data_IF_289686834289
#
_entry.id   IF_289686834289
#
_cell.length_a   1.000
_cell.length_b   1.000
_cell.length_c   1.000
_cell.angle_alpha   90.00
_cell.angle_beta   90.00
_cell.angle_gamma   90.00
#
_symmetry.space_group_name_H-M   'P 1'
#
loop_
_entity.id
_entity.type
_entity.pdbx_description
1 polymer ?
#
# COMPACT_ATOMS: atom_id res chain seq x y z
N UNK A 1 13.25 -64.94 -4.50
CA UNK A 1 14.32 -63.79 -4.60
C UNK A 1 13.76 -62.53 -4.93
N UNK A 2 13.56 -61.78 -3.85
CA UNK A 2 12.72 -60.74 -3.96
C UNK A 2 13.83 -59.24 -3.61
N UNK A 3 14.14 -59.01 -5.09
CA UNK A 3 14.77 -57.43 -4.70
C UNK A 3 14.13 -56.34 -4.53
N UNK A 4 14.74 -56.24 -3.41
CA UNK A 4 14.42 -54.89 -2.82
C UNK A 4 15.48 -54.12 -3.68
N UNK A 5 14.35 -53.30 -4.32
CA UNK A 5 15.00 -51.99 -4.67
C UNK A 5 15.04 -50.51 -3.40
N UNK A 6 16.14 -50.17 -3.70
CA UNK A 6 16.72 -48.94 -2.70
C UNK A 6 16.00 -47.51 -2.93
N UNK A 7 15.43 -46.90 -2.64
CA UNK A 7 14.62 -45.91 -2.78
C UNK A 7 15.70 -44.73 -3.53
N UNK A 8 15.88 -44.67 -4.44
CA UNK A 8 16.38 -43.34 -5.57
C UNK A 8 16.74 -42.27 -4.51
N UNK A 9 17.72 -41.85 -4.46
CA UNK A 9 18.14 -40.61 -3.77
C UNK A 9 17.37 -39.31 -4.20
N UNK A 10 16.24 -38.96 -3.21
CA UNK A 10 15.54 -37.56 -4.35
C UNK A 10 16.45 -36.33 -3.83
N UNK A 11 16.54 -35.67 -5.11
CA UNK A 11 16.87 -34.62 -5.64
C UNK A 11 16.20 -33.25 -4.86
N UNK A 12 18.07 -32.32 -3.96
CA UNK A 12 17.12 -31.03 -3.09
C UNK A 12 15.89 -30.38 -4.20
N UNK A 13 15.86 -30.16 -5.07
CA UNK A 13 14.65 -30.20 -6.29
C UNK A 13 13.30 -30.87 -5.61
N UNK A 14 13.08 -31.71 -5.88
CA UNK A 14 12.41 -32.90 -5.60
C UNK A 14 11.68 -32.50 -4.29
N UNK A 15 12.89 -32.80 -3.33
CA UNK A 15 12.65 -32.47 -1.85
C UNK A 15 11.81 -31.40 -1.33
N UNK A 16 12.32 -29.70 -2.35
CA UNK A 16 11.39 -28.68 -2.60
C UNK A 16 10.06 -28.72 -3.05
N UNK A 17 10.08 -29.52 -3.91
CA UNK A 17 8.63 -29.77 -4.56
C UNK A 17 7.64 -30.45 -3.91
N UNK A 18 8.10 -31.42 -2.93
CA UNK A 18 6.91 -31.97 -2.25
C UNK A 18 6.55 -31.47 -1.63
N UNK A 19 7.80 -30.24 -0.47
CA UNK A 19 7.29 -29.62 0.41
C UNK A 19 6.75 -28.26 0.36
N UNK A 20 6.94 -27.54 -1.04
CA UNK A 20 6.00 -26.44 -1.31
C UNK A 20 5.10 -26.33 -1.91
N UNK A 21 4.18 -27.54 -2.13
CA UNK A 21 2.75 -27.50 -2.49
C UNK A 21 2.26 -26.10 -2.79
N UNK A 22 2.35 -25.36 -3.78
CA UNK A 22 1.66 -23.86 -4.20
C UNK A 22 2.76 -22.65 -4.22
N UNK A 23 3.34 -22.64 -2.80
CA UNK A 23 4.14 -21.64 -2.83
C UNK A 23 5.36 -21.65 -3.27
N UNK A 24 6.01 -22.66 -3.33
CA UNK A 24 7.18 -22.50 -3.62
C UNK A 24 7.35 -22.31 -5.15
N UNK A 25 6.54 -22.48 -5.98
CA UNK A 25 6.32 -21.66 -7.70
C UNK A 25 6.37 -20.33 -7.87
N UNK A 26 6.37 -19.58 -6.90
CA UNK A 26 6.11 -17.88 -7.48
C UNK A 26 7.73 -17.75 -6.82
N UNK A 27 8.41 -18.29 -5.62
CA UNK A 27 9.89 -18.13 -5.38
C UNK A 27 10.79 -18.39 -6.58
N UNK A 28 10.77 -19.56 -7.43
CA UNK A 28 11.52 -20.12 -8.62
C UNK A 28 11.53 -19.57 -9.30
N UNK A 29 10.65 -18.31 -9.65
CA UNK A 29 10.60 -18.07 -11.29
C UNK A 29 11.92 -16.85 -11.34
N UNK A 30 12.26 -15.82 -10.00
CA UNK A 30 12.75 -14.90 -10.21
C UNK A 30 14.43 -15.31 -9.79
N UNK A 31 14.93 -16.56 -10.01
CA UNK A 31 16.27 -17.30 -9.55
C UNK A 31 17.77 -16.84 -10.84
N UNK A 32 17.60 -16.14 -11.58
CA UNK A 32 18.49 -15.10 -12.13
C UNK A 32 19.52 -13.82 -11.75
N UNK A 33 19.61 -13.54 -10.82
CA UNK A 33 20.45 -12.63 -10.68
C UNK A 33 20.63 -12.17 -9.27
N UNK A 34 21.72 -12.56 -8.39
CA UNK A 34 22.37 -12.49 -7.28
C UNK A 34 23.51 -11.92 -7.64
N UNK A 35 23.64 -10.74 -6.46
CA UNK A 35 25.32 -10.17 -6.35
C UNK A 35 25.05 -9.79 -5.02
N UNK A 36 25.54 -10.51 -3.89
CA UNK A 36 26.53 -9.74 -2.50
C UNK A 36 24.53 -9.13 -1.82
N UNK A 37 24.25 -9.60 -1.11
CA UNK A 37 23.02 -8.87 -0.32
C UNK A 37 23.94 -9.14 1.17
N UNK A 38 24.49 -7.87 1.77
CA UNK A 38 25.16 -7.92 3.21
C UNK A 38 23.62 -7.69 3.78
N UNK A 39 23.00 -9.08 4.08
CA UNK A 39 21.94 -9.20 5.36
C UNK A 39 22.48 -7.90 6.71
N UNK A 40 22.78 -6.73 6.41
CA UNK A 40 22.56 -5.70 7.61
C UNK A 40 21.31 -5.46 8.18
N UNK A 41 21.46 -6.10 9.65
CA UNK A 41 20.59 -5.18 10.29
C UNK A 41 20.63 -3.49 10.54
N UNK A 42 20.36 -3.28 9.17
CA UNK A 42 20.44 -1.90 9.55
C UNK A 42 19.58 -1.49 10.50
N UNK A 43 20.21 -0.71 11.25
CA UNK A 43 19.89 0.19 12.36
C UNK A 43 19.50 1.69 11.97
N UNK A 44 18.14 1.65 12.41
CA UNK A 44 17.90 3.32 12.10
C UNK A 44 18.82 4.52 12.00
N UNK A 45 19.12 5.67 10.83
CA UNK A 45 20.11 6.46 11.03
C UNK A 45 19.64 7.60 12.01
N UNK A 46 18.69 7.04 12.65
CA UNK A 46 18.17 8.22 13.68
C UNK A 46 17.22 7.90 13.78
N UNK A 47 16.78 8.55 15.47
CA UNK A 47 15.53 8.20 16.47
C UNK A 47 14.18 7.93 15.63
N UNK A 48 13.23 6.68 15.05
CA UNK A 48 11.75 6.73 14.47
C UNK A 48 10.94 7.26 15.06
N UNK A 49 10.14 8.11 14.55
CA UNK A 49 8.71 8.38 15.27
C UNK A 49 7.76 7.38 15.09
N UNK A 50 7.94 6.83 13.77
CA UNK A 50 6.86 5.57 13.46
C UNK A 50 7.53 4.27 13.71
N UNK A 51 7.02 2.91 13.42
CA UNK A 51 7.43 1.72 13.80
C UNK A 51 6.98 0.89 12.80
N UNK A 52 5.60 1.40 12.34
CA UNK A 52 4.85 0.44 11.39
C UNK A 52 3.78 1.51 10.29
N UNK A 53 3.79 1.46 9.17
CA UNK A 53 2.88 1.92 8.17
C UNK A 53 1.28 0.89 8.07
N UNK A 54 0.75 2.15 7.66
CA UNK A 54 -1.19 1.55 7.05
C UNK A 54 -0.79 2.45 6.23
N UNK A 55 -0.98 1.80 4.51
CA UNK A 55 -1.10 2.78 3.36
C UNK A 55 -2.72 2.02 2.68
N UNK A 56 -3.14 2.87 3.22
CA UNK A 56 -4.98 2.94 2.31
C UNK A 56 -5.07 3.50 1.01
N UNK A 57 -4.81 2.86 -0.05
CA UNK A 57 -4.84 3.62 -1.54
C UNK A 57 -5.78 2.94 -2.16
N UNK A 58 -6.43 4.08 -2.69
CA UNK A 58 -7.37 4.36 -3.18
C UNK A 58 -7.23 4.50 -5.10
N UNK A 59 -7.16 3.53 -5.23
CA UNK A 59 -6.82 3.16 -6.70
C UNK A 59 -7.53 4.25 -7.97
N UNK A 60 -7.17 4.76 -8.86
CA UNK A 60 -7.89 5.04 -9.91
C UNK A 60 -7.92 6.69 -9.80
N UNK A 61 -6.74 7.24 -9.60
CA UNK A 61 -6.93 8.93 -9.48
C UNK A 61 -7.79 9.58 -8.94
N UNK A 62 -8.00 9.72 -7.37
CA UNK A 62 -9.11 10.31 -6.55
C UNK A 62 -9.09 11.91 -6.83
N UNK A 63 -10.24 12.74 -7.40
CA UNK A 63 -10.61 13.75 -7.53
C UNK A 63 -10.67 14.42 -6.35
N UNK A 64 -9.40 15.57 -6.14
CA UNK A 64 -9.05 15.76 -4.86
C UNK A 64 -9.70 17.68 -4.85
N UNK A 65 -10.20 18.10 -5.88
CA UNK A 65 -11.30 18.92 -5.91
C UNK A 65 -12.71 18.51 -5.47
N UNK A 66 -13.00 17.39 -5.31
CA UNK A 66 -14.35 16.66 -5.20
C UNK A 66 -14.47 16.02 -4.06
N UNK A 67 -13.04 15.93 -3.21
CA UNK A 67 -12.90 15.20 -1.61
C UNK A 67 -12.52 16.34 -0.63
N UNK A 68 -10.65 16.81 -0.64
CA UNK A 68 -9.89 17.40 0.28
C UNK A 68 -9.61 18.36 -0.34
N UNK A 69 -9.79 19.17 -1.31
CA UNK A 69 -9.07 20.66 -1.52
C UNK A 69 -10.38 21.30 -2.29
N UNK A 70 -11.19 22.40 -1.44
CA UNK A 70 -12.26 23.10 -1.52
C UNK A 70 -11.58 24.18 -2.85
N UNK A 71 -12.59 24.62 -3.94
CA UNK A 71 -12.03 25.40 -4.64
C UNK A 71 -13.59 26.17 -5.17
N UNK A 72 -13.56 27.48 -4.34
CA UNK A 72 -14.43 28.62 -4.46
C UNK A 72 -14.71 29.03 -6.04
N UNK A 73 -13.58 29.03 -6.87
CA UNK A 73 -13.42 29.68 -8.10
C UNK A 73 -13.91 28.52 -9.22
N UNK A 74 -14.03 27.28 -8.93
CA UNK A 74 -15.11 26.60 -9.50
C UNK A 74 -16.41 26.65 -9.45
N UNK A 75 -16.80 26.98 -8.20
CA UNK A 75 -18.51 27.75 -7.74
C UNK A 75 -18.44 28.44 -8.43
N UNK A 76 -17.92 29.40 -8.82
CA UNK A 76 -17.64 30.74 -9.70
C UNK A 76 -18.01 30.87 -11.13
N UNK A 77 -17.01 30.22 -11.56
CA UNK A 77 -16.38 29.30 -12.72
C UNK A 77 -17.33 28.43 -13.40
N UNK A 78 -18.75 27.81 -12.37
CA UNK A 78 -19.13 26.74 -13.23
C UNK A 78 -19.72 26.71 -14.69
N UNK A 79 -19.50 25.69 -15.37
CA UNK A 79 -20.29 26.10 -17.15
C UNK A 79 -19.40 27.01 -17.99
N UNK A 80 -18.41 27.51 -17.47
CA UNK A 80 -17.01 28.84 -18.00
C UNK A 80 -16.45 27.53 -18.83
N UNK A 81 -15.25 28.49 -19.81
CA UNK A 81 -13.63 28.12 -19.70
C UNK A 81 -13.38 28.39 -19.23
N UNK A 82 -11.96 27.96 -18.39
CA UNK A 82 -10.78 27.99 -17.46
C UNK A 82 -10.48 29.37 -17.86
N UNK A 83 -10.38 30.74 -17.18
CA UNK A 83 -9.52 32.22 -17.32
C UNK A 83 -8.05 31.83 -18.00
N UNK A 84 -7.09 32.06 -18.77
CA UNK A 84 -5.78 31.94 -18.93
C UNK A 84 -5.68 30.72 -20.13
N UNK A 85 -4.21 30.16 -19.69
CA UNK A 85 -3.72 29.11 -21.25
C UNK A 85 -4.82 27.62 -20.73
N UNK A 86 -4.74 27.32 -22.13
CA UNK A 86 -5.58 26.20 -22.09
C UNK A 86 -4.95 24.70 -20.87
N UNK A 87 -5.87 24.19 -20.58
CA UNK A 87 -5.42 22.91 -19.50
C UNK A 87 -4.56 21.87 -20.22
N UNK A 88 -3.15 21.34 -20.43
CA UNK A 88 -3.03 20.29 -21.36
C UNK A 88 -3.25 18.80 -20.29
N UNK A 89 -3.98 18.33 -21.26
CA UNK A 89 -4.92 17.15 -20.73
C UNK A 89 -5.04 15.83 -21.47
N UNK A 90 -4.98 14.84 -21.15
CA UNK A 90 -4.84 13.80 -22.39
C UNK A 90 -6.15 13.38 -22.80
N UNK A 91 -7.15 13.71 -22.51
CA UNK A 91 -8.95 13.79 -23.08
C UNK A 91 -9.12 15.10 -23.52
N UNK A 92 -9.99 15.13 -24.13
CA UNK A 92 -10.57 16.81 -24.39
C UNK A 92 -11.54 16.93 -23.24
N UNK A 93 -11.55 18.36 -22.66
CA UNK A 93 -11.54 18.54 -21.57
C UNK A 93 -12.72 19.66 -22.01
N UNK A 94 -13.69 20.44 -21.45
CA UNK A 94 -14.65 21.18 -21.67
C UNK A 94 -15.15 22.13 -20.61
N UNK A 95 -15.79 22.94 -20.11
CA UNK A 95 -15.74 24.25 -19.16
C UNK A 95 -15.54 23.55 -17.47
N UNK A 96 -15.39 24.43 -16.88
CA UNK A 96 -14.84 24.77 -15.78
C UNK A 96 -16.43 23.29 -14.88
N UNK A 97 -15.92 22.69 -13.81
CA UNK A 97 -17.02 22.03 -13.17
C UNK A 97 -16.67 22.10 -11.61
N UNK A 98 -17.86 22.85 -11.00
CA UNK A 98 -18.08 23.09 -9.30
C UNK A 98 -18.04 21.59 -8.88
N UNK A 99 -17.80 20.81 -8.04
CA UNK A 99 -17.81 20.06 -7.14
C UNK A 99 -19.52 20.01 -7.00
N UNK A 100 -20.04 18.37 -7.49
CA UNK A 100 -21.26 18.33 -6.70
C UNK A 100 -21.47 18.23 -5.52
N UNK A 101 -20.40 18.01 -4.91
CA UNK A 101 -20.55 18.16 -3.05
C UNK A 101 -20.42 18.90 -2.51
N UNK A 102 -20.81 19.35 -1.85
CA UNK A 102 -20.41 20.51 -0.70
C UNK A 102 -19.84 20.32 0.31
N UNK A 103 -18.66 21.41 0.42
CA UNK A 103 -17.60 21.06 1.81
C UNK A 103 -17.85 21.51 2.90
N UNK A 104 -17.52 20.66 3.89
CA UNK A 104 -18.04 21.50 5.36
C UNK A 104 -16.54 21.69 6.21
N UNK A 105 -16.34 22.32 7.19
CA UNK A 105 -15.44 22.12 8.29
C UNK A 105 -15.94 21.31 9.81
N UNK A 106 -14.30 20.50 9.29
CA UNK A 106 -14.76 19.37 10.07
C UNK A 106 -14.01 19.62 12.01
N UNK A 107 -14.30 19.18 12.74
CA UNK A 107 -13.01 19.60 14.02
C UNK A 107 -13.19 20.64 14.65
N UNK A 108 -11.94 20.87 15.79
CA UNK A 108 -11.65 22.38 15.97
C UNK A 108 -10.16 22.92 15.24
N UNK A 109 -9.54 21.99 14.12
CA UNK A 109 -8.83 22.59 13.13
C UNK A 109 -9.61 23.29 12.32
N UNK A 110 -11.25 23.36 11.56
CA UNK A 110 -12.03 23.85 10.82
C UNK A 110 -11.23 23.36 9.27
N UNK A 111 -10.72 21.89 9.30
CA UNK A 111 -10.46 21.45 8.05
C UNK A 111 -11.53 21.05 7.68
N UNK A 112 -11.61 21.69 6.44
CA UNK A 112 -13.27 21.31 5.12
C UNK A 112 -12.73 20.18 4.67
N UNK A 113 -13.51 19.06 4.40
CA UNK A 113 -13.55 18.05 3.73
C UNK A 113 -14.65 17.58 2.98
N UNK A 114 -15.14 17.40 1.88
CA UNK A 114 -16.75 16.86 1.11
C UNK A 114 -17.64 16.45 2.16
N UNK A 115 -18.55 16.60 1.23
CA UNK A 115 -19.92 15.76 2.50
C UNK A 115 -19.32 14.45 2.10
N UNK A 116 -18.11 14.03 1.24
CA UNK A 116 -18.69 12.46 1.29
C UNK A 116 -17.49 11.86 2.49
N UNK A 117 -17.09 12.20 3.36
CA UNK A 117 -16.23 11.97 4.51
C UNK A 117 -16.73 12.36 5.60
N UNK A 118 -18.38 12.13 6.34
CA UNK A 118 -18.48 12.80 7.84
C UNK A 118 -18.01 11.74 8.66
N UNK A 119 -17.58 10.38 8.55
CA UNK A 119 -17.03 9.59 9.40
C UNK A 119 -15.41 10.36 9.59
N UNK A 120 -14.63 10.60 8.71
CA UNK A 120 -13.26 11.20 8.62
C UNK A 120 -13.32 12.56 9.06
N UNK A 121 -14.22 13.01 9.05
CA UNK A 121 -14.51 14.55 9.50
C UNK A 121 -14.41 14.25 11.09
N UNK A 122 -14.59 13.18 11.90
CA UNK A 122 -14.86 13.30 13.21
C UNK A 122 -13.22 12.70 13.92
N UNK A 123 -12.20 12.44 13.31
CA UNK A 123 -11.26 12.30 13.37
C UNK A 123 -10.00 13.48 12.70
N UNK A 124 -10.85 14.20 12.14
CA UNK A 124 -9.97 15.48 10.98
C UNK A 124 -8.42 16.18 11.90
N UNK A 125 -8.93 16.33 12.84
CA UNK A 125 -7.98 16.81 14.20
C UNK A 125 -6.78 16.19 14.46
N UNK A 126 -6.63 14.40 14.12
CA UNK A 126 -6.09 13.91 13.64
C UNK A 126 -4.96 13.62 12.45
N UNK A 127 -5.45 14.52 11.28
CA UNK A 127 -4.82 14.28 10.21
C UNK A 127 -4.41 15.67 9.88
N UNK A 128 -3.29 15.26 8.77
CA UNK A 128 -2.25 16.71 7.97
C UNK A 128 -3.18 16.07 6.54
N UNK A 129 -3.61 16.90 5.79
CA UNK A 129 -4.24 16.94 4.59
C UNK A 129 -3.29 17.49 3.55
N UNK A 130 -2.23 17.03 2.77
CA UNK A 130 -1.05 17.63 1.62
C UNK A 130 -1.96 17.71 0.25
N UNK A 131 -2.37 19.27 0.17
CA UNK A 131 -2.86 19.52 -0.64
C UNK A 131 -2.30 19.83 -1.93
N UNK A 132 -1.03 19.82 -2.05
CA UNK A 132 -0.35 20.22 -2.81
C UNK A 132 0.52 18.82 -3.69
N UNK A 133 0.36 18.18 -3.39
CA UNK A 133 0.89 16.62 -4.22
C UNK A 133 0.88 16.83 -5.27
N UNK A 134 2.38 16.24 -6.17
CA UNK A 134 1.97 16.08 -7.37
C UNK A 134 2.87 15.03 -8.22
N UNK A 135 2.96 15.23 -9.69
CA UNK A 135 3.69 14.17 -10.34
C UNK A 135 3.75 14.47 -11.98
N UNK A 136 4.58 14.10 -12.37
CA UNK A 136 4.40 14.03 -14.18
C UNK A 136 3.85 13.47 -15.03
N UNK A 137 3.03 12.32 -14.14
CA UNK A 137 3.02 11.07 -14.93
C UNK A 137 0.79 11.53 -14.85
N UNK A 138 0.55 11.63 -16.36
CA UNK A 138 -1.00 11.49 -15.80
C UNK A 138 -1.83 10.03 -16.44
N UNK A 139 -0.74 9.09 -16.37
CA UNK A 139 -1.03 7.92 -17.04
C UNK A 139 -1.36 6.60 -15.63
N UNK A 140 -2.42 6.20 -15.81
CA UNK A 140 -2.61 5.11 -14.09
C UNK A 140 -1.22 4.26 -14.03
N UNK A 141 -1.14 3.01 -15.03
CA UNK A 141 -0.04 2.33 -14.47
C UNK A 141 1.58 2.82 -14.38
N UNK A 142 1.72 3.73 -15.10
CA UNK A 142 3.71 4.35 -14.72
C UNK A 142 3.18 5.33 -13.12
N UNK A 143 1.78 5.70 -13.05
CA UNK A 143 1.77 6.47 -11.92
C UNK A 143 1.65 5.63 -10.61
N UNK A 144 0.60 4.57 -10.67
CA UNK A 144 0.44 3.57 -9.76
C UNK A 144 1.70 3.09 -9.27
N UNK A 145 2.33 2.82 -10.02
CA UNK A 145 4.32 2.22 -10.36
C UNK A 145 5.17 3.61 -9.11
N UNK A 146 5.05 4.81 -9.45
CA UNK A 146 5.73 5.69 -9.54
C UNK A 146 5.14 5.53 -7.85
N UNK A 147 4.32 5.89 -7.46
CA UNK A 147 3.81 5.66 -5.60
C UNK A 147 4.08 5.07 -5.33
N UNK A 148 4.12 3.46 -5.67
CA UNK A 148 4.26 2.11 -5.29
C UNK A 148 6.23 1.95 -5.24
N UNK A 149 6.51 2.27 -6.08
CA UNK A 149 8.18 1.89 -5.97
C UNK A 149 9.28 3.52 -5.79
N UNK A 150 8.72 4.60 -6.14
CA UNK A 150 9.09 5.70 -6.78
C UNK A 150 9.68 5.45 -8.48
N UNK A 151 9.54 4.33 -8.64
CA UNK A 151 9.69 5.07 -10.72
C UNK A 151 8.77 4.30 -10.77
N UNK A 152 8.81 5.09 -12.15
CA UNK A 152 7.27 5.10 -13.45
C UNK A 152 7.45 3.87 -13.80
N UNK A 153 8.56 2.91 -14.20
CA UNK A 153 8.77 1.67 -15.01
C UNK A 153 8.80 0.42 -13.95
N UNK A 154 7.78 -0.56 -14.33
CA UNK A 154 7.96 -1.72 -13.90
C UNK A 154 9.24 -2.32 -13.31
N UNK A 155 9.73 -3.07 -12.28
CA UNK A 155 10.92 -3.97 -12.21
C UNK A 155 11.99 -2.91 -10.82
N UNK A 156 11.38 -2.17 -10.13
CA UNK A 156 11.89 -1.23 -8.87
C UNK A 156 11.30 -2.23 -7.67
N UNK A 157 12.05 -2.64 -7.10
CA UNK A 157 11.19 -2.19 -5.39
C UNK A 157 10.15 -1.64 -5.01
N UNK A 158 9.02 -2.39 -4.65
CA UNK A 158 8.27 -1.47 -4.05
C UNK A 158 8.35 -0.80 -2.51
N UNK A 159 7.68 0.21 -2.43
CA UNK A 159 7.98 1.14 -0.72
C UNK A 159 8.19 0.22 0.31
N UNK A 160 7.21 -0.88 0.21
CA UNK A 160 6.97 -1.98 1.22
C UNK A 160 8.62 -2.66 1.27
N UNK A 161 8.86 -3.17 0.38
CA UNK A 161 10.04 -4.19 0.15
C UNK A 161 11.21 -3.15 0.76
N UNK A 162 11.54 -1.96 0.15
CA UNK A 162 12.54 -1.07 0.62
C UNK A 162 12.27 -1.01 2.40
N UNK A 163 11.31 -0.44 3.09
CA UNK A 163 10.97 -0.26 4.49
C UNK A 163 11.27 -1.60 4.96
N UNK A 164 10.38 -2.84 4.49
CA UNK A 164 10.96 -3.85 4.93
C UNK A 164 12.61 -4.60 5.36
N UNK A 165 13.43 -4.52 3.89
CA UNK A 165 14.63 -4.28 4.04
C UNK A 165 15.52 -3.52 4.51
N UNK A 166 15.21 -2.17 4.84
CA UNK A 166 15.48 -1.00 5.92
C UNK A 166 15.86 -1.66 7.35
N UNK A 167 14.43 -1.95 8.18
CA UNK A 167 13.99 -2.50 9.43
C UNK A 167 13.90 -3.93 9.73
N UNK A 168 13.50 -4.46 8.58
CA UNK A 168 13.10 -6.06 8.80
C UNK A 168 11.70 -5.97 9.52
N UNK A 169 11.34 -6.81 10.58
CA UNK A 169 9.84 -7.55 11.07
C UNK A 169 9.96 -7.08 12.65
N UNK A 170 9.30 -7.01 13.03
CA UNK A 170 9.39 -7.08 14.66
C UNK A 170 8.63 -8.43 15.03
N UNK A 171 8.08 -9.33 14.18
CA UNK A 171 7.37 -10.64 14.28
C UNK A 171 8.05 -11.37 12.94
N UNK A 172 8.75 -12.56 13.70
CA UNK A 172 9.30 -13.55 12.55
C UNK A 172 8.41 -14.37 11.78
N UNK A 173 7.08 -14.32 12.47
CA UNK A 173 5.88 -15.75 12.87
C UNK A 173 5.05 -14.80 11.23
N UNK A 174 5.22 -13.88 10.91
CA UNK A 174 4.73 -13.01 9.36
C UNK A 174 5.10 -12.47 8.46
N UNK A 175 4.91 -11.88 7.52
CA UNK A 175 5.78 -11.24 6.63
C UNK A 175 6.18 -9.55 6.93
N UNK A 176 7.19 -9.30 6.91
CA UNK A 176 7.21 -7.94 7.63
C UNK A 176 5.84 -6.57 6.54
N UNK A 177 5.67 -7.44 4.70
CA UNK A 177 5.06 -6.63 4.33
C UNK A 177 3.63 -7.59 3.48
N UNK A 178 2.47 -7.05 4.02
CA UNK A 178 1.51 -7.36 3.64
C UNK A 178 0.74 -6.58 2.72
N UNK A 179 0.05 -7.09 1.72
CA UNK A 179 -1.09 -6.25 0.94
C UNK A 179 -2.09 -7.15 0.52
N UNK A 180 -3.27 -6.42 0.96
CA UNK A 180 -4.78 -6.53 1.41
C UNK A 180 -5.33 -6.11 0.02
N UNK A 181 -6.11 -6.68 -0.74
CA UNK A 181 -6.51 -6.55 -2.44
C UNK A 181 -7.73 -7.14 -1.99
N UNK A 182 -9.42 -7.15 -1.84
CA UNK A 182 -10.64 -7.47 -1.99
C UNK A 182 -10.65 -8.50 -3.06
N UNK A 183 -10.21 -8.36 -4.25
CA UNK A 183 -10.64 -9.15 -5.53
C UNK A 183 -9.39 -8.76 -6.42
N UNK A 184 -8.91 -9.91 -7.79
CA UNK A 184 -8.13 -9.27 -8.75
C UNK A 184 -8.88 -8.93 -10.02
N UNK A 185 -7.70 -8.42 -10.49
CA UNK A 185 -6.91 -8.14 -10.82
C UNK A 185 -6.69 -6.42 -10.54
N UNK A 186 -5.79 -5.85 -10.19
CA UNK A 186 -5.26 -4.60 -9.89
C UNK A 186 -4.63 -4.34 -11.80
N UNK A 187 -4.88 -2.77 -12.19
CA UNK A 187 -4.49 -2.10 -13.31
C UNK A 187 -3.18 -3.30 -13.80
N UNK A 188 -1.95 -3.32 -12.68
CA UNK A 188 -0.91 -3.78 -12.67
C UNK A 188 -0.69 -4.86 -12.26
N UNK A 189 -1.25 -5.47 -10.79
CA UNK A 189 -1.13 -6.30 -9.87
C UNK A 189 0.32 -6.75 -9.35
N UNK A 190 0.94 -7.90 -9.11
CA UNK A 190 1.95 -8.01 -8.25
C UNK A 190 3.44 -7.27 -8.77
N UNK A 191 4.01 -6.37 -10.09
CA UNK A 191 4.86 -5.37 -10.02
C UNK A 191 4.72 -4.53 -8.31
N UNK A 192 3.19 -4.43 -8.51
CA UNK A 192 3.31 -3.08 -7.11
C UNK A 192 3.90 -3.08 -5.80
N UNK A 193 4.01 -4.55 -5.62
CA UNK A 193 4.20 -5.00 -4.20
C UNK A 193 5.62 -5.92 -4.35
N UNK A 194 6.19 -5.65 -5.52
CA UNK A 194 7.43 -6.82 -5.72
C UNK A 194 8.77 -6.21 -5.31
N UNK A 195 9.32 -7.37 -4.48
CA UNK A 195 10.98 -7.33 -4.07
C UNK A 195 11.79 -6.53 -5.37
N UNK A 196 11.30 -7.42 -6.32
CA UNK A 196 12.27 -7.34 -7.62
C UNK A 196 14.15 -7.29 -7.22
N UNK A 197 14.73 -6.74 -7.59
CA UNK A 197 16.26 -6.70 -7.13
C UNK A 197 16.53 -6.91 -6.03
N UNK A 198 15.74 -6.81 -4.70
CA UNK A 198 16.39 -6.83 -3.22
C UNK A 198 15.68 -8.55 -3.28
N UNK A 199 16.20 -9.10 -2.17
CA UNK A 199 15.79 -10.55 -1.58
C UNK A 199 14.05 -10.54 -1.71
N UNK A 200 13.95 -11.93 -2.13
CA UNK A 200 13.01 -12.58 -2.29
C UNK A 200 11.82 -12.00 -0.98
N UNK A 201 12.55 -12.15 0.43
CA UNK A 201 11.94 -12.56 1.63
C UNK A 201 12.11 -10.93 1.53
N UNK A 202 11.38 -9.45 1.61
CA UNK A 202 11.06 -8.58 1.33
C UNK A 202 9.55 -8.31 0.20
N UNK A 203 9.71 -9.43 -0.33
CA UNK A 203 8.24 -9.41 -1.37
C UNK A 203 6.80 -9.14 -0.50
N UNK A 204 5.77 -8.09 -0.71
CA UNK A 204 4.57 -8.25 -0.08
C UNK A 204 3.57 -9.33 -0.61
N UNK A 205 3.60 -9.91 0.89
CA UNK A 205 2.55 -11.04 0.82
C UNK A 205 0.84 -10.59 0.50
N UNK A 206 0.43 -11.17 -0.67
CA UNK A 206 -1.07 -10.79 -0.97
C UNK A 206 -1.94 -11.67 0.25
N UNK A 207 -3.05 -10.78 0.59
CA UNK A 207 -3.91 -11.46 1.35
C UNK A 207 -5.16 -10.78 0.92
N UNK A 208 -6.38 -12.01 0.50
CA UNK A 208 -7.69 -11.58 -0.35
C UNK A 208 -8.44 -11.01 1.32
N UNK A 209 -9.48 -9.75 1.67
CA UNK A 209 -10.03 -9.53 2.44
C UNK A 209 -11.70 -9.45 1.99
N UNK A 210 -11.86 -10.68 0.77
CA UNK A 210 -13.42 -10.35 0.44
C UNK A 210 -14.12 -10.40 0.95
N UNK A 211 -15.28 -9.70 1.06
CA UNK A 211 -16.35 -9.91 2.03
C UNK A 211 -17.54 -10.06 0.97
N UNK A 212 -18.43 -11.38 1.71
CA UNK A 212 -19.55 -11.72 1.19
C UNK A 212 -20.46 -11.60 1.77
N UNK A 213 -21.52 -10.72 1.40
CA UNK A 213 -22.72 -10.96 2.45
C UNK A 213 -23.45 -12.14 2.73
N UNK A 214 -23.99 -12.20 4.02
CA UNK A 214 -24.54 -12.93 4.54
C UNK A 214 -23.86 -14.85 4.00
N UNK A 215 -22.72 -14.74 4.01
CA UNK A 215 -21.74 -15.96 4.29
C UNK A 215 -20.77 -15.46 5.19
N UNK A 216 -20.52 -16.60 6.35
CA UNK A 216 -19.32 -17.00 7.35
C UNK A 216 -18.08 -16.37 6.51
N UNK A 217 -17.51 -15.36 7.41
CA UNK A 217 -16.29 -15.26 7.30
C UNK A 217 -15.40 -16.51 7.46
N UNK A 218 -14.67 -17.23 6.54
CA UNK A 218 -13.44 -18.21 7.08
C UNK A 218 -12.24 -17.84 6.74
N UNK A 219 -11.20 -17.62 8.10
CA UNK A 219 -10.09 -16.53 7.48
C UNK A 219 -9.22 -17.96 7.11
N UNK A 220 -9.33 -19.46 6.62
CA UNK A 220 -8.48 -19.68 6.10
C UNK A 220 -8.59 -19.78 4.42
N UNK A 221 -9.48 -18.92 3.66
CA UNK A 221 -9.75 -18.55 2.36
C UNK A 221 -8.98 -17.24 2.22
N UNK A 222 -8.55 -16.87 2.82
CA UNK A 222 -8.05 -14.98 3.14
C UNK A 222 -6.79 -15.32 2.56
N UNK A 223 -5.75 -16.60 2.84
CA UNK A 223 -4.62 -16.73 2.64
C UNK A 223 -5.13 -17.83 2.06
N UNK A 224 -4.80 -18.41 0.54
CA UNK A 224 -4.83 -19.22 -0.41
C UNK A 224 -3.15 -20.25 0.53
N UNK A 225 -3.72 -21.62 0.42
CA UNK A 225 -2.64 -22.40 0.71
C UNK A 225 -1.52 -22.23 2.24
N UNK A 226 -2.57 -21.51 3.18
CA UNK A 226 -1.59 -21.22 4.02
C UNK A 226 -1.58 -22.98 4.95
N UNK A 227 -2.79 -23.77 4.91
CA UNK A 227 -2.29 -24.82 5.47
C UNK A 227 -2.29 -25.93 4.12
N UNK A 228 -1.70 -26.89 5.08
CA UNK A 228 -1.99 -28.26 3.54
C UNK A 228 -2.83 -29.41 4.84
N UNK A 229 -3.49 -29.46 4.37
CA UNK A 229 -4.47 -30.69 5.02
C UNK A 229 -4.05 -32.24 4.80
N UNK A 230 -3.38 -32.33 4.31
CA UNK A 230 -2.67 -33.13 3.61
C UNK A 230 -1.18 -33.59 4.54
N UNK A 231 -1.01 -32.92 5.17
CA UNK A 231 0.47 -32.95 5.58
C UNK A 231 0.34 -32.92 7.36
N UNK A 232 0.76 -34.37 7.99
CA UNK A 232 1.06 -33.83 9.25
C UNK A 232 2.00 -32.46 9.94
N UNK A 233 1.64 -31.66 10.84
CA UNK A 233 2.28 -30.52 11.16
C UNK A 233 3.72 -31.06 11.93
N UNK A 234 3.67 -32.20 12.79
CA UNK A 234 4.96 -32.47 12.93
C UNK A 234 5.45 -32.97 12.23
N UNK A 235 5.57 -33.93 10.91
CA UNK A 235 6.41 -34.01 10.31
C UNK A 235 6.74 -33.09 9.59
N UNK A 236 6.00 -32.16 9.21
CA UNK A 236 6.23 -30.81 8.34
C UNK A 236 7.57 -30.34 9.05
N UNK A 237 7.25 -29.70 10.26
CA UNK A 237 8.30 -28.90 11.68
C UNK A 237 9.53 -29.97 11.68
N UNK A 238 9.40 -31.20 11.27
CA UNK A 238 10.88 -32.08 11.49
C UNK A 238 11.29 -32.11 10.10
N UNK A 239 10.56 -31.95 8.93
CA UNK A 239 11.29 -31.78 7.41
C UNK A 239 12.00 -30.65 7.27
N UNK A 240 11.17 -29.03 7.74
CA UNK A 240 11.84 -27.77 8.07
C UNK A 240 12.70 -27.73 8.50
N UNK A 241 13.24 -28.41 9.97
CA UNK A 241 13.82 -28.63 11.22
C UNK A 241 15.49 -29.04 10.09
N UNK A 242 15.40 -30.31 9.38
CA UNK A 242 16.43 -31.36 8.29
C UNK A 242 16.43 -29.60 7.60
N UNK A 243 15.85 -29.34 6.82
CA UNK A 243 15.99 -28.51 5.50
C UNK A 243 16.94 -27.29 5.90
N UNK A 244 17.02 -26.87 7.40
CA UNK A 244 17.42 -26.10 7.98
C UNK A 244 18.84 -25.86 8.19
N UNK A 245 18.54 -28.03 9.07
CA UNK A 245 20.12 -28.06 9.19
C UNK A 245 21.14 -28.38 8.04
N UNK A 246 20.50 -29.22 7.18
CA UNK A 246 20.97 -28.71 5.65
C UNK A 246 21.44 -27.84 5.21
N UNK A 247 21.21 -26.83 5.16
CA UNK A 247 21.34 -24.98 4.51
C UNK A 247 22.27 -24.94 5.85
N UNK A 248 22.44 -24.81 7.03
CA UNK A 248 23.13 -24.31 7.63
C UNK A 248 24.93 -24.98 7.32
N UNK A 249 25.10 -26.38 7.39
CA UNK A 249 25.79 -27.47 7.18
C UNK A 249 26.35 -26.62 5.37
N UNK A 250 25.52 -26.49 4.62
CA UNK A 250 25.86 -26.01 3.22
C UNK A 250 26.94 -24.54 3.62
N UNK A 251 26.21 -23.52 4.41
CA UNK A 251 26.64 -22.24 4.29
C UNK A 251 27.86 -22.08 4.91
N UNK A 252 27.86 -22.94 6.40
CA UNK A 252 29.57 -23.39 6.91
C UNK A 252 30.61 -23.60 5.82
N UNK A 253 30.26 -24.23 4.41
CA UNK A 253 31.00 -24.72 3.33
C UNK A 253 31.56 -23.48 2.15
N UNK A 254 30.32 -22.83 2.20
CA UNK A 254 30.80 -21.83 1.32
C UNK A 254 31.76 -20.35 2.18
N UNK A 255 32.62 -20.29 1.31
CA UNK A 255 33.50 -18.89 1.53
C UNK A 255 32.63 -17.79 1.33
N UNK A 256 31.86 -17.26 0.20
CA UNK A 256 31.24 -16.59 0.34
C UNK A 256 29.61 -16.64 0.95
N UNK A 257 29.17 -16.12 1.33
CA UNK A 257 27.55 -15.90 2.12
C UNK A 257 26.48 -15.98 0.77
N UNK A 258 25.89 -17.19 0.64
CA UNK A 258 25.16 -16.97 -0.51
C UNK A 258 23.59 -15.99 -0.07
N UNK A 259 23.40 -15.04 -0.11
CA UNK A 259 22.41 -14.13 0.13
C UNK A 259 21.26 -14.74 -0.21
N UNK A 260 20.95 -14.87 -1.54
CA UNK A 260 19.87 -14.92 -1.92
C UNK A 260 19.41 -16.28 -1.39
N UNK A 261 20.38 -17.89 -1.17
CA UNK A 261 19.97 -19.12 -0.50
C UNK A 261 19.18 -19.26 1.04
N UNK A 262 20.11 -17.68 1.70
CA UNK A 262 19.30 -17.30 3.07
C UNK A 262 18.31 -17.08 3.13
N UNK A 263 17.89 -16.27 1.83
CA UNK A 263 16.47 -15.23 2.07
C UNK A 263 15.20 -16.18 1.51
N UNK A 264 15.79 -17.38 0.35
CA UNK A 264 15.01 -18.68 0.11
C UNK A 264 14.29 -19.17 1.11
N UNK A 265 15.99 -19.99 1.98
CA UNK A 265 15.64 -20.35 3.47
C UNK A 265 14.48 -19.57 4.35
N UNK A 266 14.98 -18.66 4.41
CA UNK A 266 13.84 -17.46 5.32
C UNK A 266 12.42 -17.30 4.97
N UNK A 267 12.16 -17.10 3.49
CA UNK A 267 11.18 -16.99 2.89
C UNK A 267 10.05 -18.49 3.49
N UNK A 268 10.82 -19.30 3.33
CA UNK A 268 10.13 -20.83 3.89
C UNK A 268 9.90 -20.92 4.81
N UNK A 269 10.63 -20.82 6.10
CA UNK A 269 10.45 -20.48 7.65
C UNK A 269 9.44 -20.09 8.00
N UNK A 270 9.51 -18.39 7.15
CA UNK A 270 8.18 -17.16 7.81
C UNK A 270 7.12 -18.51 6.78
N UNK A 271 7.00 -18.59 6.09
CA UNK A 271 5.73 -19.44 5.49
C UNK A 271 5.63 -20.28 6.03
N UNK A 272 5.91 -21.27 6.61
CA UNK A 272 5.67 -22.64 7.80
C UNK A 272 4.93 -22.11 9.12
N UNK A 273 5.84 -21.02 9.88
CA UNK A 273 5.43 -19.97 10.72
C UNK A 273 3.79 -19.28 10.96
N UNK A 274 3.93 -19.04 9.68
CA UNK A 274 2.93 -18.36 9.55
C UNK A 274 1.26 -19.40 9.08
N UNK A 275 1.34 -20.87 9.38
CA UNK A 275 0.55 -21.68 9.48
C UNK A 275 0.02 -21.26 10.97
N UNK A 276 0.61 -21.07 11.91
CA UNK A 276 0.40 -20.92 13.23
C UNK A 276 -0.31 -20.06 13.28
N UNK A 277 -0.01 -18.23 13.25
CA UNK A 277 0.13 -17.21 13.85
C UNK A 277 -1.25 -17.32 12.72
N UNK A 278 -1.06 -16.77 11.50
CA UNK A 278 -1.44 -16.32 10.39
C UNK A 278 -3.32 -16.73 10.77
N UNK A 279 -3.91 -17.66 10.87
CA UNK A 279 -5.51 -17.86 11.30
C UNK A 279 -5.90 -17.68 12.29
N UNK A 280 -4.73 -16.65 13.57
CA UNK A 280 -5.63 -16.07 14.61
C UNK A 280 -5.51 -14.45 14.36
N UNK A 281 -4.74 -14.33 13.74
CA UNK A 281 -4.56 -12.57 12.87
C UNK A 281 -5.63 -12.25 12.21
N UNK A 282 -5.81 -13.41 10.93
CA UNK A 282 -6.94 -12.98 9.87
C UNK A 282 -8.53 -13.39 10.62
N UNK A 283 -8.46 -13.93 11.55
CA UNK A 283 -9.93 -14.33 11.84
C UNK A 283 -10.57 -12.92 13.08
N UNK A 284 -11.33 -12.16 11.98
CA UNK A 284 -11.69 -11.24 12.70
C UNK A 284 -13.38 -11.88 13.62
N UNK A 285 -13.80 -12.73 13.27
CA UNK A 285 -15.06 -13.16 14.27
C UNK A 285 -14.50 -13.31 15.64
N UNK A 286 -13.39 -13.03 15.95
CA UNK A 286 -12.83 -13.01 16.92
C UNK A 286 -12.73 -11.60 18.11
N UNK A 287 -13.02 -10.37 17.62
CA UNK A 287 -13.46 -9.01 17.60
C UNK A 287 -14.28 -8.73 18.33
N UNK A 288 -14.45 -7.89 18.90
CA UNK A 288 -16.13 -7.83 19.97
C UNK A 288 -16.94 -6.90 18.78
N UNK A 289 -18.18 -7.13 18.84
CA UNK A 289 -19.02 -6.39 18.30
C UNK A 289 -18.75 -5.13 18.22
N UNK A 290 -18.46 -3.97 19.39
CA UNK A 290 -17.86 -2.52 18.83
C UNK A 290 -16.88 -2.31 17.90
N UNK A 291 -16.38 -3.50 17.78
CA UNK A 291 -15.06 -3.36 17.10
C UNK A 291 -15.59 -3.54 15.50
N UNK A 292 -16.42 -4.62 15.45
CA UNK A 292 -16.75 -5.05 14.09
C UNK A 292 -18.17 -4.13 13.77
N UNK A 293 -18.67 -3.37 14.85
CA UNK A 293 -19.50 -1.87 14.12
C UNK A 293 -19.17 -0.38 14.46
N UNK A 294 -17.67 -1.00 14.60
CA UNK A 294 -16.53 0.59 14.39
C UNK A 294 -16.44 0.63 12.97
N UNK A 295 -15.49 -0.39 12.46
CA UNK A 295 -15.81 -0.86 11.22
C UNK A 295 -16.44 -0.57 9.66
N UNK A 296 -17.44 -1.21 10.48
CA UNK A 296 -18.93 -1.57 9.36
C UNK A 296 -18.60 -2.04 8.61
N UNK A 297 -19.75 -2.77 7.85
CA UNK A 297 -19.57 -4.34 6.55
C UNK A 297 -19.17 -3.95 5.68
N UNK A 298 -18.34 -4.74 4.69
CA UNK A 298 -17.81 -5.02 3.36
C UNK A 298 -16.09 -4.83 3.66
N UNK A 299 -15.95 -5.43 2.39
CA UNK A 299 -14.26 -5.41 2.22
C UNK A 299 -13.47 -4.41 2.27
N UNK A 300 -13.42 -3.29 2.17
CA UNK A 300 -12.46 -2.13 2.83
C UNK A 300 -12.79 -1.99 3.93
N UNK A 301 -13.89 -2.27 5.04
CA UNK A 301 -13.82 -2.65 5.81
C UNK A 301 -13.25 -4.02 6.48
N UNK A 302 -13.05 -4.57 6.37
CA UNK A 302 -12.52 -5.79 6.57
C UNK A 302 -10.84 -6.04 6.27
N UNK A 303 -10.68 -5.44 5.29
CA UNK A 303 -9.42 -5.02 4.98
C UNK A 303 -8.39 -4.12 5.92
N UNK A 304 -9.61 -2.64 5.99
CA UNK A 304 -9.02 -1.56 7.38
C UNK A 304 -8.82 -2.61 8.79
N UNK A 305 -9.89 -3.49 9.10
CA UNK A 305 -9.70 -3.90 10.92
C UNK A 305 -8.55 -4.69 10.72
N UNK A 306 -8.27 -5.89 9.23
CA UNK A 306 -6.83 -6.63 9.23
C UNK A 306 -5.46 -5.96 9.22
N UNK A 307 -5.14 -4.55 9.16
CA UNK A 307 -4.41 -4.11 8.75
C UNK A 307 -4.15 -3.81 10.23
N UNK A 308 -4.86 -3.04 10.75
CA UNK A 308 -4.86 -2.68 12.29
C UNK A 308 -4.37 -3.84 12.92
N UNK A 309 -5.19 -4.99 12.75
CA UNK A 309 -4.56 -6.40 13.64
C UNK A 309 -3.00 -6.75 13.17
N UNK A 310 -2.60 -6.60 11.96
CA UNK A 310 -1.52 -6.95 11.87
C UNK A 310 -0.41 -6.25 12.41
N UNK A 311 -0.59 -4.72 12.02
CA UNK A 311 0.46 -3.62 12.90
C UNK A 311 0.33 -4.31 14.48
N UNK A 312 -0.56 -4.28 14.67
CA UNK A 312 -0.55 -4.72 16.09
C UNK A 312 -0.17 -5.99 16.62
N UNK A 313 -0.06 -7.00 15.02
CA UNK A 313 1.17 -7.94 15.40
C UNK A 313 2.49 -8.09 15.27
N UNK A 314 3.15 -6.93 14.77
CA UNK A 314 4.69 -6.36 14.62
C UNK A 314 4.99 -6.49 12.83
N UNK A 315 3.46 -6.58 11.80
CA UNK A 315 3.46 -6.14 10.81
C UNK A 315 4.47 -5.19 10.50
N UNK A 316 5.59 -4.94 9.91
CA UNK A 316 5.77 -3.26 9.53
C UNK A 316 5.05 -2.58 8.39
N UNK A 317 4.57 -3.14 7.19
CA UNK A 317 4.02 -2.45 6.38
C UNK A 317 2.67 -3.16 6.14
N UNK A 318 1.33 -2.71 5.97
CA UNK A 318 0.16 -3.22 5.41
C UNK A 318 -0.41 -2.05 4.65
N UNK A 319 -0.64 -2.57 3.32
CA UNK A 319 -1.45 -2.01 2.28
C UNK A 319 -2.58 -2.17 1.98
N UNK A 320 -3.69 -1.41 1.75
CA UNK A 320 -4.68 -1.82 1.71
C UNK A 320 -5.12 -1.45 -0.06
N UNK A 321 -5.29 -2.04 -1.00
CA UNK A 321 -6.36 -1.37 -2.31
C UNK A 321 -7.88 -1.55 -2.14
N UNK A 322 -8.09 -0.58 -2.63
CA UNK A 322 -10.25 -0.53 -2.31
C UNK A 322 -10.71 -1.62 -2.98
N UNK A 323 -10.24 -1.69 -4.51
CA UNK A 323 -10.94 -2.80 -4.99
C UNK A 323 -9.90 -3.09 -6.57
N UNK A 324 -10.99 -3.95 -7.28
CA UNK A 324 -10.36 -4.16 -8.51
C UNK A 324 -10.47 -3.17 -9.14
N UNK A 325 -9.06 -2.99 -10.54
CA UNK A 325 -8.88 -1.83 -11.25
C UNK A 325 -8.43 -0.69 -10.60
N UNK A 326 -9.53 0.38 -11.86
CA UNK A 326 -9.15 1.61 -11.14
C UNK A 326 -10.48 2.30 -10.78
N UNK A 327 -10.96 1.82 -9.79
CA UNK A 327 -12.60 2.21 -9.07
C UNK A 327 -12.87 3.67 -9.09
N UNK A 328 -12.26 4.58 -8.45
CA UNK A 328 -11.88 6.07 -8.69
C UNK A 328 -11.65 6.57 -9.84
N UNK A 329 -11.80 5.85 -11.01
CA UNK A 329 -11.68 6.67 -11.79
C UNK A 329 -12.48 7.11 -13.13
N UNK A 330 -13.00 7.97 -12.52
CA UNK A 330 -14.10 8.89 -12.65
C UNK A 330 -14.47 9.52 -13.91
N UNK A 331 -14.19 9.04 -15.19
CA UNK A 331 -14.49 9.91 -16.43
C UNK A 331 -15.85 10.50 -17.02
N UNK A 332 -16.68 9.40 -16.51
CA UNK A 332 -18.10 9.71 -17.01
C UNK A 332 -19.22 10.24 -15.97
N UNK A 333 -18.93 9.62 -14.92
CA UNK A 333 -20.04 10.37 -13.20
C UNK A 333 -19.20 10.20 -12.35
N UNK A 334 -18.52 11.23 -11.89
CA UNK A 334 -17.91 11.85 -10.65
C UNK A 334 -19.17 11.53 -9.63
N UNK A 335 -20.41 11.29 -9.32
CA UNK A 335 -21.50 11.37 -8.37
C UNK A 335 -21.37 9.91 -7.97
N UNK A 336 -20.48 8.65 -8.59
CA UNK A 336 -20.20 7.13 -8.35
C UNK A 336 -18.92 7.18 -6.98
N UNK A 337 -18.47 8.30 -6.68
CA UNK A 337 -17.83 8.84 -5.74
C UNK A 337 -18.78 8.99 -4.35
N UNK A 338 -20.49 8.52 -4.60
CA UNK A 338 -21.23 8.89 -3.46
C UNK A 338 -20.91 7.54 -2.97
N UNK A 339 -20.76 6.06 -3.79
CA UNK A 339 -21.03 4.57 -3.53
C UNK A 339 -19.19 4.78 -2.92
N UNK A 340 -18.79 4.79 -3.55
CA UNK A 340 -17.25 4.76 -3.27
C UNK A 340 -16.34 5.02 -1.71
N UNK A 341 -17.54 6.45 -1.77
CA UNK A 341 -17.22 6.85 -0.28
C UNK A 341 -17.87 6.25 1.13
N UNK A 342 -19.30 6.14 0.60
CA UNK A 342 -19.40 5.78 1.96
C UNK A 342 -19.20 4.06 1.92
N UNK A 343 -18.55 3.28 1.35
CA UNK A 343 -17.35 2.25 1.48
C UNK A 343 -16.29 2.45 2.51
N UNK A 344 -15.68 3.56 1.79
CA UNK A 344 -14.31 3.49 2.41
C UNK A 344 -14.17 4.97 3.80
N UNK A 345 -15.42 5.71 3.88
CA UNK A 345 -15.38 6.71 5.03
C UNK A 345 -15.28 6.12 6.44
N UNK A 346 -16.41 5.16 6.82
CA UNK A 346 -16.69 4.70 7.89
C UNK A 346 -14.98 3.97 8.54
N UNK A 347 -14.61 2.90 7.46
CA UNK A 347 -13.48 2.33 7.59
C UNK A 347 -12.20 3.18 8.12
N UNK A 348 -11.70 3.88 7.55
CA UNK A 348 -10.93 4.95 7.58
C UNK A 348 -10.60 5.81 8.50
N UNK A 349 -11.83 6.27 9.14
CA UNK A 349 -11.91 6.84 10.50
C UNK A 349 -11.87 5.69 11.35
N UNK A 350 -12.77 4.22 11.36
CA UNK A 350 -12.19 3.50 11.92
C UNK A 350 -10.54 3.08 12.50
N UNK A 351 -9.40 3.09 11.67
CA UNK A 351 -8.72 2.85 11.68
C UNK A 351 -7.57 3.56 12.58
N UNK A 352 -8.02 5.17 12.42
CA UNK A 352 -7.50 5.83 13.65
C UNK A 352 -8.05 5.80 14.53
N UNK A 353 -9.55 5.65 15.39
CA UNK A 353 -10.24 5.15 15.96
C UNK A 353 -9.58 3.79 17.25
N UNK A 354 -9.57 2.83 16.10
CA UNK A 354 -8.94 1.58 16.92
C UNK A 354 -7.42 1.25 17.19
N UNK A 355 -6.75 2.30 16.43
CA UNK A 355 -5.51 2.68 16.76
C UNK A 355 -5.12 3.37 17.78
N UNK A 356 -5.94 4.75 18.34
CA UNK A 356 -6.14 4.99 19.44
C UNK A 356 -6.43 4.57 20.30
N UNK A 357 -7.55 3.25 20.41
CA UNK A 357 -8.15 2.71 21.32
C UNK A 357 -6.72 1.44 21.71
N UNK A 358 -6.08 1.15 20.93
CA UNK A 358 -5.44 -0.02 21.37
C UNK A 358 -3.57 0.43 21.43
N UNK A 359 -3.82 1.41 21.38
CA UNK A 359 -2.48 2.73 21.95
C UNK A 359 -1.45 2.25 21.31
N UNK A 360 -1.53 2.27 20.00
CA UNK A 360 -0.69 2.02 18.61
C UNK A 360 -0.74 3.57 17.56
N UNK A 361 -1.76 4.32 17.66
CA UNK A 361 -1.91 5.51 17.00
C UNK A 361 -0.39 6.09 16.64
N UNK A 362 0.32 6.29 17.86
CA UNK A 362 1.69 7.37 17.72
C UNK A 362 2.63 6.72 17.49
N UNK A 363 2.73 5.15 17.08
CA UNK A 363 3.80 4.24 16.42
C UNK A 363 3.37 3.83 15.17
N UNK A 364 2.57 4.40 14.68
CA UNK A 364 1.39 3.85 13.36
C UNK A 364 1.47 4.84 12.56
N UNK A 365 2.16 4.93 11.33
CA UNK A 365 1.81 5.96 10.41
C UNK A 365 0.77 5.32 9.17
N UNK A 366 -0.54 6.20 9.34
CA UNK A 366 -1.19 5.62 8.15
C UNK A 366 -1.39 7.11 7.41
N UNK A 367 -1.44 6.46 6.03
CA UNK A 367 -1.45 7.35 4.86
C UNK A 367 -2.44 6.77 4.18
N UNK A 368 -3.68 7.85 3.22
CA UNK A 368 -4.53 7.23 2.50
C UNK A 368 -4.08 8.52 1.13
N UNK A 369 -4.23 7.45 -0.16
CA UNK A 369 -3.83 8.25 -0.96
C UNK A 369 -4.09 7.72 -2.67
N UNK A 370 -4.42 8.54 -3.44
CA UNK A 370 -4.18 8.01 -4.84
C UNK A 370 -2.67 8.43 -5.87
N UNK A 371 -2.83 7.86 -6.61
CA UNK A 371 -2.19 7.94 -7.85
C UNK A 371 -1.67 9.19 -8.44
N UNK A 372 -2.86 10.07 -8.81
CA UNK A 372 -3.08 11.51 -9.05
C UNK A 372 -4.57 11.75 -8.85
N UNK A 373 -5.08 13.13 -9.29
CA UNK A 373 -5.91 13.71 -9.06
C UNK A 373 -6.61 14.11 -10.03
N UNK A 374 -7.73 14.54 -10.15
CA UNK A 374 -8.43 15.16 -11.85
C UNK A 374 -8.73 16.52 -11.81
N UNK A 375 -8.88 16.23 -13.33
CA UNK A 375 -8.87 18.16 -13.71
C UNK A 375 -10.03 18.81 -13.04
N UNK A 376 -9.95 20.02 -12.96
CA UNK A 376 -11.26 20.90 -12.85
C UNK A 376 -12.18 21.25 -13.75
N UNK A 377 -12.33 20.94 -15.08
CA UNK A 377 -12.72 20.95 -16.42
C UNK A 377 -13.21 19.32 -16.15
N UNK A 378 -14.79 19.72 -17.06
CA UNK A 378 -15.39 18.36 -17.09
C UNK A 378 -14.99 18.04 -18.32
N UNK A 379 -14.72 16.16 -18.28
CA UNK A 379 -14.09 15.28 -19.77
C UNK A 379 -15.37 15.57 -20.49
N UNK A 380 -15.28 15.93 -22.04
CA UNK A 380 -16.17 15.94 -22.66
C UNK A 380 -16.13 14.24 -23.33
N UNK A 381 -17.73 14.11 -23.61
CA UNK A 381 -17.91 13.22 -23.86
C UNK A 381 -16.94 12.51 -25.98
N UNK A 382 -16.42 11.34 -25.98
CA UNK A 382 -15.88 10.74 -27.18
C UNK A 382 -17.31 10.48 -27.61
N UNK A 383 -17.23 11.03 -29.17
CA UNK A 383 -18.26 10.69 -30.35
C UNK A 383 -19.00 9.89 -30.25
N UNK A 384 -18.48 8.57 -29.33
CA UNK A 384 -19.35 7.36 -29.20
C UNK A 384 -19.86 6.89 -28.15
N UNK A 385 -20.30 8.17 -26.80
CA UNK A 385 -20.39 7.98 -25.64
C UNK A 385 -22.00 8.70 -26.08
N UNK A 386 -23.23 8.15 -25.92
CA UNK A 386 -24.75 8.67 -25.29
C UNK A 386 -24.41 8.83 -23.90
N UNK A 387 -25.08 9.82 -23.19
CA UNK A 387 -25.41 10.32 -22.40
C UNK A 387 -24.83 11.78 -21.57
N UNK A 388 -25.36 12.01 -20.23
CA UNK A 388 -24.53 13.72 -19.65
C UNK A 388 -23.09 13.04 -18.99
N UNK A 389 -22.03 13.46 -19.79
CA UNK A 389 -20.51 13.33 -19.27
C UNK A 389 -20.61 14.33 -18.10
N UNK A 390 -20.24 13.91 -16.82
CA UNK A 390 -20.21 14.97 -15.69
C UNK A 390 -18.56 14.15 -15.11
N UNK A 391 -18.23 13.78 -15.32
CA UNK A 391 -16.49 13.38 -14.86
C UNK A 391 -15.74 13.89 -15.44
N UNK A 392 -14.28 13.64 -14.79
CA UNK A 392 -13.13 14.71 -15.03
C UNK A 392 -11.88 13.57 -15.42
N UNK A 393 -11.28 13.98 -16.25
CA UNK A 393 -9.87 13.76 -16.96
C UNK A 393 -8.59 13.43 -15.81
N UNK A 394 -7.75 13.13 -16.05
CA UNK A 394 -6.15 13.04 -15.37
C UNK A 394 -5.50 14.52 -14.90
N UNK A 395 -5.34 14.54 -13.77
CA UNK A 395 -4.26 15.62 -13.26
C UNK A 395 -3.53 15.16 -12.55
N UNK A 396 -2.15 14.99 -13.07
CA UNK A 396 -1.03 14.63 -12.21
C UNK A 396 -0.52 16.08 -11.20
N UNK A 397 -0.76 17.34 -12.19
CA UNK A 397 -0.40 18.47 -11.56
C UNK A 397 -0.71 19.03 -10.14
N UNK A 398 -1.66 18.58 -9.62
CA UNK A 398 -2.04 18.57 -8.66
C UNK A 398 -3.20 17.48 -7.75
N UNK A 399 -2.89 17.05 -6.46
CA UNK A 399 -3.53 15.81 -5.92
C UNK A 399 -3.86 16.10 -4.01
N UNK A 400 -4.47 15.46 -3.45
CA UNK A 400 -4.25 15.81 -2.05
C UNK A 400 -3.68 13.94 -1.95
N UNK A 401 -3.67 13.83 -0.74
CA UNK A 401 -2.89 12.94 0.08
C UNK A 401 -2.98 13.13 1.79
N UNK A 402 -3.67 12.38 2.34
CA UNK A 402 -3.47 12.90 3.93
C UNK A 402 -2.47 11.65 4.78
N UNK A 403 -2.45 11.94 5.87
CA UNK A 403 -1.34 11.34 6.60
C UNK A 403 -1.91 11.27 8.38
N UNK A 404 -1.46 10.40 9.24
CA UNK A 404 -2.22 10.39 10.57
C UNK A 404 -1.10 9.94 11.33
N UNK A 405 -1.14 9.67 12.47
CA UNK A 405 0.10 9.44 13.27
C UNK A 405 1.44 9.04 13.24
N UNK A 406 1.80 8.13 13.96
CA UNK A 406 3.29 8.09 13.75
C UNK A 406 4.71 9.44 13.70
N UNK A 407 3.99 10.40 14.06
CA UNK A 407 4.61 11.55 14.31
C UNK A 407 4.51 12.47 13.47
N UNK A 408 3.26 12.28 13.03
CA UNK A 408 2.30 13.72 11.76
C UNK A 408 1.68 14.65 12.88
N UNK A 409 1.99 15.95 12.34
CA UNK A 409 1.20 17.08 12.81
C UNK A 409 -0.49 16.79 12.70
N UNK A 410 -1.30 16.14 13.55
CA UNK A 410 -2.55 16.46 12.80
C UNK A 410 -3.41 18.18 13.18
N UNK A 411 -4.46 17.69 12.68
CA UNK A 411 -5.30 19.09 12.16
C UNK A 411 -5.18 20.14 11.53
N UNK A 412 -4.19 19.75 10.56
CA UNK A 412 -3.88 20.69 9.55
C UNK A 412 -3.46 20.31 8.05
N UNK A 413 -3.38 21.53 6.99
CA UNK A 413 -3.38 21.11 5.83
C UNK A 413 -1.86 21.86 5.19
N UNK A 414 -1.77 21.37 4.84
CA UNK A 414 0.06 21.36 3.80
C UNK A 414 -0.13 21.91 2.40
N UNK A 415 0.38 23.01 2.23
CA UNK A 415 0.46 23.04 0.37
C UNK A 415 -0.92 23.42 0.14
N UNK A 416 -0.40 24.07 -1.24
CA UNK A 416 -1.79 24.25 -1.86
C UNK A 416 -2.23 24.07 -3.25
N UNK A 417 -2.94 23.71 -4.33
CA UNK A 417 -2.90 24.17 -5.62
C UNK A 417 -3.86 25.15 -5.82
N UNK A 418 -3.56 25.81 -7.23
CA UNK A 418 -4.03 27.01 -7.58
C UNK A 418 -5.83 26.80 -7.62
N UNK A 419 -6.21 28.45 -7.73
CA UNK A 419 -7.27 28.94 -7.57
C UNK A 419 -8.52 27.44 -7.67
N UNK A 420 -7.87 26.96 -9.22
CA UNK A 420 -9.08 26.30 -9.69
C UNK A 420 -8.64 24.76 -9.25
N UNK A 421 -7.50 24.26 -8.84
CA UNK A 421 -7.08 22.89 -8.44
C UNK A 421 -6.41 22.04 -9.54
N UNK A 422 -5.69 22.96 -10.27
CA UNK A 422 -5.06 22.32 -11.58
C UNK A 422 -3.65 22.00 -11.08
N UNK A 423 -2.86 22.90 -10.77
CA UNK A 423 -1.42 22.48 -10.16
C UNK A 423 -1.81 22.90 -9.33
N UNK A 424 -0.58 22.13 -8.22
CA UNK A 424 0.73 22.25 -7.06
C UNK A 424 0.74 23.99 -7.41
N UNK A 425 0.79 25.09 -6.60
CA UNK A 425 1.81 26.18 -6.17
C UNK A 425 2.13 26.42 -5.25
N UNK A 426 1.79 25.87 -3.93
CA UNK A 426 2.50 26.21 -2.62
C UNK A 426 2.93 25.25 -1.87
N UNK A 427 4.27 25.15 -1.47
CA UNK A 427 4.74 24.15 -0.59
C UNK A 427 4.51 22.54 -1.12
N UNK A 428 4.60 22.83 -3.14
CA UNK A 428 4.77 21.81 -3.68
C UNK A 428 5.41 20.35 -2.94
N UNK A 429 4.72 19.09 -2.92
CA UNK A 429 5.19 17.80 -2.30
C UNK A 429 5.17 16.71 -3.72
N UNK A 430 5.86 16.41 -4.20
CA UNK A 430 6.34 15.55 -4.81
C UNK A 430 6.38 13.89 -4.59
N UNK A 431 5.98 13.00 -5.22
CA UNK A 431 5.89 11.47 -4.52
C UNK A 431 6.96 11.10 -4.08
N UNK A 432 7.98 11.42 -4.38
CA UNK A 432 9.45 11.26 -3.92
C UNK A 432 9.67 11.71 -2.61
N UNK A 433 9.31 12.97 -2.25
CA UNK A 433 9.11 13.72 -0.64
C UNK A 433 8.14 13.05 -0.22
N UNK A 434 6.64 12.44 -0.36
CA UNK A 434 6.21 11.48 0.58
C UNK A 434 6.97 10.50 1.11
N UNK A 435 7.53 10.15 -0.52
CA UNK A 435 8.26 8.78 0.21
C UNK A 435 9.97 9.05 1.19
N UNK A 436 10.27 10.06 0.76
CA UNK A 436 11.56 10.74 2.12
C UNK A 436 11.07 10.82 2.64
N UNK A 437 9.48 11.36 3.46
CA UNK A 437 8.63 11.74 4.55
C UNK A 437 8.59 10.56 5.39
N UNK A 438 7.83 9.66 4.69
CA UNK A 438 7.78 8.19 5.14
C UNK A 438 9.01 7.48 5.57
N UNK A 439 9.97 7.61 5.16
CA UNK A 439 11.67 7.12 5.75
C UNK A 439 12.06 7.63 6.63
N UNK A 440 11.61 8.81 6.94
CA UNK A 440 12.54 9.95 7.52
C UNK A 440 11.36 8.99 9.18
N UNK A 441 9.98 9.47 8.93
CA UNK A 441 9.19 8.73 10.06
C UNK A 441 9.84 7.78 10.52
N UNK A 442 10.11 6.64 10.07
CA UNK A 442 10.38 5.49 10.14
C UNK A 442 12.13 5.25 10.79
N UNK A 443 12.96 6.40 10.87
CA UNK A 443 14.29 6.96 11.21
C UNK A 443 15.05 6.49 10.12
N UNK A 444 14.66 6.07 9.07
CA UNK A 444 15.77 5.96 7.89
C UNK A 444 15.88 7.09 7.11
N UNK A 445 17.40 7.53 6.62
CA UNK A 445 17.78 8.22 6.18
C UNK A 445 17.73 7.66 4.92
N UNK A 446 16.53 8.59 3.47
CA UNK A 446 16.28 8.02 2.56
C UNK A 446 17.42 7.69 1.40
N UNK A 447 18.25 8.77 1.62
CA UNK A 447 19.83 8.74 0.77
C UNK A 447 21.00 7.80 1.03
N UNK A 448 20.67 7.36 2.28
CA UNK A 448 21.69 5.97 2.64
C UNK A 448 21.00 4.86 2.66
N UNK A 449 19.83 4.72 2.61
CA UNK A 449 19.08 3.25 2.28
C UNK A 449 19.17 3.17 0.56
N UNK A 450 20.21 2.00 0.83
CA UNK A 450 20.65 1.79 -1.08
C UNK A 450 21.09 0.65 -0.94
N UNK A 451 20.33 0.09 -2.34
CA UNK A 451 21.11 -1.13 -2.61
C UNK A 451 21.65 -1.34 -3.82
N UNK A 452 22.55 -2.05 -3.90
CA UNK A 452 24.04 -2.20 -4.73
C UNK A 452 23.05 -3.46 -6.39
N UNK A 453 23.01 -2.88 -7.31
CA UNK A 453 22.20 -3.84 -8.83
C UNK A 453 22.60 -3.22 -9.83
N UNK A 454 23.65 -4.46 -10.47
CA UNK A 454 23.79 -3.49 -12.30
C UNK A 454 25.09 -2.56 -12.24
N UNK A 455 25.76 -2.45 -10.63
CA UNK A 455 26.81 -1.64 -10.79
C UNK A 455 26.16 -0.21 -10.66
N UNK A 456 25.07 -0.22 -9.73
CA UNK A 456 24.81 1.27 -9.53
C UNK A 456 23.92 1.41 -8.38
N UNK A 457 23.86 1.96 -7.16
CA UNK A 457 23.16 2.05 -6.21
C UNK A 457 22.01 2.87 -6.62
N UNK A 458 20.42 2.04 -6.06
CA UNK A 458 19.29 2.04 -5.58
C UNK A 458 18.80 2.24 -4.75
N UNK A 459 17.79 3.21 -4.64
CA UNK A 459 16.91 4.15 -3.17
C UNK A 459 15.74 4.11 -3.37
N UNK A 460 14.78 4.25 -2.86
CA UNK A 460 13.15 4.64 -2.99
C UNK A 460 13.05 5.71 -3.61
N UNK A 461 13.80 6.83 -3.74
CA UNK A 461 13.48 8.25 -3.76
C UNK A 461 14.22 8.50 -4.98
N UNK A 462 15.08 7.54 -5.85
CA UNK A 462 15.92 7.53 -6.77
C UNK A 462 16.94 8.84 -6.54
N UNK A 463 17.04 10.02 -7.36
CA UNK A 463 18.00 11.12 -7.05
C UNK A 463 17.39 12.22 -6.64
N UNK A 464 15.94 11.90 -6.39
CA UNK A 464 14.95 13.50 -5.64
C UNK A 464 14.93 12.87 -4.15
N UNK A 465 13.99 13.60 -3.90
CA UNK A 465 12.76 13.45 -2.22
C UNK A 465 13.52 14.64 -1.65
N UNK A 466 12.35 15.39 -0.69
CA UNK A 466 12.79 16.24 -0.32
C UNK A 466 11.80 16.02 1.34
N UNK A 467 12.12 15.88 2.63
CA UNK A 467 11.78 15.65 3.73
C UNK A 467 11.06 16.49 4.18
N UNK A 468 9.51 16.38 4.08
CA UNK A 468 8.57 17.73 4.45
C UNK A 468 8.14 17.66 5.99
N UNK A 469 9.39 18.46 6.43
CA UNK A 469 9.58 18.70 7.75
C UNK A 469 8.29 19.61 8.58
N UNK A 470 7.70 20.40 7.71
CA UNK A 470 6.64 21.48 8.52
C UNK A 470 5.66 20.17 9.02
N UNK A 471 5.19 18.77 8.29
CA UNK A 471 4.03 18.00 8.76
C UNK A 471 5.12 17.41 9.87
N UNK A 472 5.59 17.23 10.71
CA UNK A 472 6.39 16.51 11.47
C UNK A 472 6.65 17.34 12.75
N UNK A 473 5.84 16.24 13.67
CA UNK A 473 5.42 16.76 15.59
C UNK A 473 7.04 16.91 15.86
#
# INVERSE_FOLDING_TARGET
MSCHQSPKPVTRRQALSMIGGGFGLVAFSNMVNASLAQAATQRTHFKARAKRVIFLFMNGGVSHVDTFDPKPMLEKYDGKPMPGPQILTQRKTGNLMKSPFPFKKYGESGTELSELWPNLGTVVDDICVIRSMWSEIPNHEPCITMMNTGANIIGRPSMGSWITYGLGTDNENLPGYVVLTPTEPLTIGSPLWSSAFLPAVYQGTVVHNTWVEDEPFEATKVIPNVTNPKADRELQSRDVGFLRHLNEMHLSRLRDKDAELEASIKTMETAFRMQTEAPSVFDVTKESKSVLDLYGPGSTALGCLMAVRLVEKGVRMVQTYYGKGDPWDAHNDILSYRKLAMDSDQPYAAVIKDLKQRGLFDDTLVICGTEFGRTPAIQTANETAAGVVNGRDHNPGGFSVWLAGGGIKGGMTYGATDEFGYKAVEKKAHVHDLHATILHLLGIDHTKLTYQYGGRNFRLTDTAGEVIQEIIS
#
